data_IF_209216563526
#
_entry.id   IF_209216563526
#
_cell.length_a   1.000
_cell.length_b   1.000
_cell.length_c   1.000
_cell.angle_alpha   90.00
_cell.angle_beta   90.00
_cell.angle_gamma   90.00
#
_symmetry.space_group_name_H-M   'P 1'
#
loop_
_entity.id
_entity.type
_entity.pdbx_description
1 polymer ?
#
# COMPACT_ATOMS: atom_id res chain seq x y z
N UNK A 1 0.11 44.62 -9.45
CA UNK A 1 0.24 43.73 -10.89
C UNK A 1 0.85 42.47 -10.19
N UNK A 2 -0.34 41.63 -9.98
CA UNK A 2 -0.52 40.39 -9.45
C UNK A 2 -0.66 39.12 -10.84
N UNK A 3 1.16 38.65 -10.46
CA UNK A 3 1.51 37.00 -11.40
C UNK A 3 0.44 36.06 -11.78
N UNK A 4 -0.34 35.96 -12.33
CA UNK A 4 -1.16 34.58 -12.54
C UNK A 4 -0.55 33.80 -13.30
N UNK A 5 0.00 33.01 -12.47
CA UNK A 5 0.43 31.54 -12.60
C UNK A 5 -0.13 30.92 -13.41
N UNK A 6 0.96 31.07 -15.43
CA UNK A 6 -0.33 30.09 -16.49
C UNK A 6 0.39 28.08 -15.55
N UNK A 7 -1.31 27.68 -15.92
CA UNK A 7 -1.53 26.34 -15.50
C UNK A 7 -0.39 25.73 -16.82
N UNK A 8 0.14 24.23 -16.14
CA UNK A 8 0.52 23.80 -16.90
C UNK A 8 0.10 23.08 -17.94
N UNK A 9 0.25 22.81 -18.88
CA UNK A 9 -0.32 22.16 -20.09
C UNK A 9 -0.65 20.52 -19.50
N UNK A 10 -1.56 19.82 -20.83
CA UNK A 10 -1.54 18.53 -20.37
C UNK A 10 -0.42 17.47 -20.57
N UNK A 11 0.46 17.88 -21.63
CA UNK A 11 1.50 17.52 -21.68
C UNK A 11 2.62 17.31 -20.89
N UNK A 12 2.63 18.56 -20.57
CA UNK A 12 3.82 19.52 -18.93
C UNK A 12 2.85 17.89 -17.87
N UNK A 13 2.11 17.90 -17.70
CA UNK A 13 1.06 17.46 -16.52
C UNK A 13 1.82 15.87 -16.63
N UNK A 14 1.89 15.27 -18.08
CA UNK A 14 1.76 13.83 -18.10
C UNK A 14 3.38 13.46 -18.27
N UNK A 15 3.85 14.36 -18.32
CA UNK A 15 5.73 14.08 -18.32
C UNK A 15 5.79 14.13 -16.83
N UNK A 16 5.38 14.80 -15.87
CA UNK A 16 5.42 15.37 -14.55
C UNK A 16 4.79 14.15 -13.93
N UNK A 17 4.24 13.30 -14.04
CA UNK A 17 3.75 12.06 -13.84
C UNK A 17 4.39 11.08 -13.05
N UNK A 18 4.47 10.93 -11.38
CA UNK A 18 5.25 9.94 -10.45
C UNK A 18 4.35 8.43 -10.61
N UNK A 19 5.38 7.49 -10.61
CA UNK A 19 5.12 6.58 -10.63
C UNK A 19 4.09 5.81 -9.42
N UNK A 20 3.18 4.72 -9.77
CA UNK A 20 2.56 4.51 -8.43
C UNK A 20 3.50 3.95 -7.54
N UNK A 21 2.97 3.93 -6.06
CA UNK A 21 3.13 3.70 -5.00
C UNK A 21 2.24 3.29 -4.18
N UNK A 22 2.88 1.90 -3.16
CA UNK A 22 2.28 0.89 -1.88
C UNK A 22 2.94 1.65 -1.09
N UNK A 23 2.40 1.29 -0.11
CA UNK A 23 2.78 0.86 1.49
C UNK A 23 1.98 -0.60 2.18
N UNK A 24 3.17 -0.93 2.97
CA UNK A 24 3.42 -1.47 3.62
C UNK A 24 3.43 -1.69 5.20
N UNK A 25 2.21 -2.19 5.80
CA UNK A 25 2.61 -1.54 7.66
C UNK A 25 2.26 -2.38 8.39
N UNK A 26 3.42 -2.77 8.98
CA UNK A 26 3.60 -3.71 10.19
C UNK A 26 2.76 -3.04 11.43
N UNK A 27 2.59 -2.93 12.41
CA UNK A 27 2.78 -3.12 13.65
C UNK A 27 2.43 -4.04 14.65
N UNK A 28 3.56 -4.55 15.59
CA UNK A 28 3.98 -5.27 16.58
C UNK A 28 3.10 -5.19 17.88
N UNK A 29 2.32 -4.45 17.82
CA UNK A 29 1.58 -4.00 19.43
C UNK A 29 0.37 -4.37 19.00
N UNK A 30 0.24 -5.55 19.74
CA UNK A 30 -1.85 -5.93 19.27
C UNK A 30 -2.56 -5.16 20.54
N UNK A 31 -2.21 -4.73 21.36
CA UNK A 31 -2.78 -3.55 22.19
C UNK A 31 -3.15 -2.24 21.13
N UNK A 32 -1.99 -1.67 20.61
CA UNK A 32 -2.64 -0.27 19.50
C UNK A 32 -2.98 -0.95 18.95
N UNK A 33 -3.36 -1.67 18.15
CA UNK A 33 -4.26 -2.39 16.93
C UNK A 33 -5.65 -2.85 17.81
N UNK A 34 -5.98 -3.56 18.73
CA UNK A 34 -7.17 -3.44 19.26
C UNK A 34 -7.53 -2.23 19.64
N UNK A 35 -6.86 -1.21 20.22
CA UNK A 35 -7.18 0.25 20.51
C UNK A 35 -8.15 0.78 18.88
N UNK A 36 -7.23 0.70 18.17
CA UNK A 36 -7.45 1.54 17.02
C UNK A 36 -8.88 0.36 15.91
N UNK A 37 -9.07 -0.38 16.50
CA UNK A 37 -9.90 -1.46 15.73
C UNK A 37 -11.35 -1.18 16.30
N UNK A 38 -11.15 -1.33 18.00
CA UNK A 38 -12.46 -1.41 18.68
C UNK A 38 -12.95 0.48 19.13
N UNK A 39 -11.87 1.57 18.58
CA UNK A 39 -12.28 3.34 17.95
C UNK A 39 -12.89 3.28 16.99
N UNK A 40 -12.37 2.59 15.84
CA UNK A 40 -13.06 2.51 14.67
C UNK A 40 -14.53 2.13 14.54
N UNK A 41 -14.78 0.72 15.37
CA UNK A 41 -15.87 -0.15 15.24
C UNK A 41 -16.98 0.97 16.00
N UNK A 42 -16.26 1.68 17.61
CA UNK A 42 -17.33 2.59 17.69
C UNK A 42 -17.54 3.82 17.41
N UNK A 43 -16.97 4.49 16.30
CA UNK A 43 -16.84 5.30 15.36
C UNK A 43 -17.95 4.85 14.45
N UNK A 44 -17.69 4.15 13.58
CA UNK A 44 -18.65 3.06 12.34
C UNK A 44 -20.52 2.94 13.84
N UNK A 45 -20.30 2.37 14.08
CA UNK A 45 -21.45 2.66 15.35
C UNK A 45 -22.20 3.85 15.71
N UNK A 46 -21.33 5.13 15.87
CA UNK A 46 -21.99 6.35 16.35
C UNK A 46 -22.48 6.75 14.95
N UNK A 47 -22.24 7.06 13.69
CA UNK A 47 -22.20 6.77 12.87
C UNK A 47 -23.80 6.40 12.05
N UNK A 48 -24.09 4.83 12.40
CA UNK A 48 -24.67 4.61 12.29
C UNK A 48 -25.90 4.58 13.05
N UNK A 49 -25.85 5.33 13.82
CA UNK A 49 -26.95 5.56 15.01
C UNK A 49 -27.59 7.00 14.56
N UNK A 50 -26.60 8.41 14.17
CA UNK A 50 -26.37 9.28 14.00
C UNK A 50 -28.09 9.80 13.60
N UNK A 51 -28.34 9.45 12.61
CA UNK A 51 -29.30 9.33 11.65
C UNK A 51 -31.09 9.65 12.38
N UNK A 52 -30.77 8.68 13.67
CA UNK A 52 -31.96 8.82 14.72
C UNK A 52 -31.74 9.30 15.60
N UNK A 53 -31.13 9.88 16.38
CA UNK A 53 -30.73 10.90 17.48
C UNK A 53 -30.24 12.58 17.48
N UNK A 54 -30.80 13.02 16.37
CA UNK A 54 -30.45 13.93 15.92
C UNK A 54 -29.16 15.02 16.50
N UNK A 55 -29.25 15.82 17.08
CA UNK A 55 -28.19 16.88 17.65
C UNK A 55 -27.08 15.75 19.13
N UNK A 56 -27.95 15.16 19.23
CA UNK A 56 -27.02 13.91 20.48
C UNK A 56 -26.43 13.25 19.62
N UNK A 57 -27.00 12.74 18.01
CA UNK A 57 -26.36 11.85 17.46
C UNK A 57 -24.73 12.58 16.65
N UNK A 58 -24.97 13.62 16.57
CA UNK A 58 -23.85 14.59 15.90
C UNK A 58 -22.71 14.40 17.09
N UNK A 59 -22.92 14.86 18.41
CA UNK A 59 -22.37 15.18 19.65
C UNK A 59 -21.76 13.54 19.35
N UNK A 60 -22.47 12.23 19.50
CA UNK A 60 -21.52 11.16 19.65
C UNK A 60 -20.69 10.39 18.28
N UNK A 61 -20.69 11.35 17.63
CA UNK A 61 -19.95 10.93 16.14
C UNK A 61 -18.43 11.85 16.36
N UNK A 62 -18.86 13.23 16.66
CA UNK A 62 -17.88 13.82 16.72
C UNK A 62 -16.75 13.16 18.31
N UNK A 63 -16.93 12.89 19.34
CA UNK A 63 -16.91 12.53 20.08
C UNK A 63 -16.08 11.04 19.87
N UNK A 64 -16.68 10.35 19.47
CA UNK A 64 -16.12 8.81 18.88
C UNK A 64 -15.15 8.98 17.44
N UNK A 65 -15.18 9.98 16.40
CA UNK A 65 -13.97 10.23 15.52
C UNK A 65 -12.69 10.91 16.67
N UNK A 66 -13.02 11.73 17.43
CA UNK A 66 -12.23 11.84 18.20
C UNK A 66 -11.36 10.85 18.70
N UNK A 67 -11.44 9.82 19.33
CA UNK A 67 -11.30 8.83 19.61
C UNK A 67 -10.70 7.79 18.49
N UNK A 68 -11.16 7.67 17.90
CA UNK A 68 -10.73 7.42 15.98
C UNK A 68 -9.54 7.89 15.97
N UNK A 69 -9.18 8.97 15.85
CA UNK A 69 -7.78 9.75 15.49
C UNK A 69 -7.16 9.84 16.70
N UNK A 70 -7.39 9.69 17.98
CA UNK A 70 -6.32 9.14 18.43
C UNK A 70 -5.78 7.99 18.94
N UNK A 71 -6.22 7.05 18.40
CA UNK A 71 -6.24 5.92 17.92
C UNK A 71 -5.56 5.53 17.15
N UNK A 72 -5.51 6.28 15.91
CA UNK A 72 -5.21 6.24 14.73
C UNK A 72 -3.69 6.74 14.66
N UNK A 73 -3.57 7.85 15.62
CA UNK A 73 -2.11 8.63 16.12
C UNK A 73 -1.05 7.65 16.61
N UNK A 74 -1.91 6.76 17.52
CA UNK A 74 -0.70 6.46 18.01
C UNK A 74 -0.49 5.00 17.21
N UNK A 75 -1.11 4.04 16.65
CA UNK A 75 -0.86 3.22 15.13
C UNK A 75 0.09 4.12 14.52
N UNK A 76 0.52 4.81 14.20
CA UNK A 76 1.08 5.46 13.08
C UNK A 76 2.52 5.92 14.10
N UNK A 77 2.23 6.04 15.10
CA UNK A 77 3.43 6.17 15.80
C UNK A 77 4.30 5.02 16.17
N UNK A 78 3.61 3.74 16.50
CA UNK A 78 4.30 2.47 17.03
C UNK A 78 4.24 1.83 15.18
N UNK A 79 3.91 2.22 14.07
CA UNK A 79 3.97 1.28 12.93
C UNK A 79 5.01 1.25 12.06
N UNK A 80 5.62 0.44 11.86
CA UNK A 80 6.71 0.45 10.48
C UNK A 80 5.68 0.39 9.09
N UNK A 81 6.18 1.61 8.42
CA UNK A 81 5.51 1.73 7.48
C UNK A 81 6.73 1.68 5.94
N UNK A 82 6.55 0.39 5.67
CA UNK A 82 7.67 0.08 4.23
C UNK A 82 6.90 0.92 2.96
N UNK A 83 7.45 1.70 2.12
CA UNK A 83 7.08 2.27 0.63
C UNK A 83 7.76 1.40 -0.04
N UNK A 84 6.63 1.23 -1.34
CA UNK A 84 6.97 0.78 -2.35
C UNK A 84 6.47 1.72 -3.75
N UNK A 85 7.68 1.61 -4.80
CA UNK A 85 7.35 2.77 -5.66
C UNK A 85 7.22 1.21 -6.97
N UNK A 86 6.36 1.57 -8.36
CA UNK A 86 6.41 1.21 -9.15
C UNK A 86 7.79 1.28 -10.01
N UNK A 87 8.29 -0.08 -10.96
CA UNK A 87 9.53 -0.18 -11.43
C UNK A 87 9.40 0.60 -12.65
N UNK A 88 9.92 0.96 -13.56
CA UNK A 88 9.34 1.69 -14.86
C UNK A 88 9.23 0.57 -15.71
N UNK A 89 8.51 0.50 -17.17
CA UNK A 89 8.12 -0.79 -17.53
C UNK A 89 9.57 -2.01 -18.05
N UNK A 90 10.57 -1.02 -18.45
CA UNK A 90 11.62 -1.89 -18.93
C UNK A 90 12.37 -2.55 -17.64
N UNK A 91 12.87 -1.81 -16.78
CA UNK A 91 13.20 -2.50 -15.70
C UNK A 91 12.19 -3.57 -15.23
N UNK A 92 11.23 -2.96 -15.14
CA UNK A 92 10.29 -4.51 -14.54
C UNK A 92 10.46 -5.93 -15.38
N UNK A 93 9.91 -5.39 -16.80
CA UNK A 93 10.26 -6.47 -17.97
C UNK A 93 12.06 -7.17 -17.91
N UNK A 94 12.81 -6.21 -17.32
CA UNK A 94 14.29 -6.98 -17.44
C UNK A 94 14.45 -7.98 -16.32
N UNK A 95 14.05 -7.53 -15.11
CA UNK A 95 13.25 -7.97 -13.95
C UNK A 95 13.21 -9.41 -14.06
N UNK A 96 11.63 -9.93 -14.60
CA UNK A 96 10.92 -10.81 -14.65
C UNK A 96 12.14 -11.88 -15.36
N UNK A 97 12.78 -11.33 -16.99
CA UNK A 97 13.47 -12.04 -17.89
C UNK A 97 14.71 -12.71 -16.89
N UNK A 98 15.30 -12.29 -15.77
CA UNK A 98 16.58 -12.26 -15.13
C UNK A 98 16.14 -13.83 -13.87
N UNK A 99 14.89 -14.10 -13.87
CA UNK A 99 13.88 -14.93 -12.89
C UNK A 99 12.97 -15.73 -14.00
N UNK A 100 13.74 -16.66 -14.83
CA UNK A 100 12.94 -17.71 -15.56
C UNK A 100 11.70 -18.71 -14.81
N UNK A 101 10.74 -19.10 -15.34
CA UNK A 101 9.98 -20.26 -14.34
C UNK A 101 11.03 -21.43 -14.72
N UNK A 102 10.84 -22.04 -13.74
CA UNK A 102 11.42 -23.66 -13.74
C UNK A 102 10.70 -24.61 -14.78
N UNK A 103 11.17 -25.46 -14.77
CA UNK A 103 10.35 -26.31 -15.75
C UNK A 103 8.97 -26.65 -15.52
N UNK A 104 8.59 -27.17 -14.40
CA UNK A 104 7.44 -27.67 -13.41
C UNK A 104 6.44 -26.15 -13.35
N UNK A 105 7.09 -24.71 -13.22
CA UNK A 105 6.69 -24.06 -13.06
C UNK A 105 6.25 -23.30 -14.62
N UNK A 106 6.94 -24.17 -15.66
CA UNK A 106 7.14 -23.53 -17.08
C UNK A 106 5.37 -24.40 -17.43
N UNK A 107 5.75 -25.15 -17.12
CA UNK A 107 4.92 -26.83 -17.59
C UNK A 107 3.16 -26.25 -16.58
N UNK A 108 2.77 -25.15 -15.59
CA UNK A 108 1.74 -24.71 -15.32
C UNK A 108 1.83 -23.44 -16.14
N UNK A 109 2.33 -23.18 -17.09
CA UNK A 109 2.23 -21.67 -17.77
C UNK A 109 2.53 -20.68 -16.93
N UNK A 110 3.65 -20.47 -15.75
CA UNK A 110 4.70 -19.04 -14.94
C UNK A 110 5.06 -19.11 -16.16
N UNK A 111 5.35 -17.21 -16.19
CA UNK A 111 6.23 -16.45 -17.01
C UNK A 111 7.24 -16.26 -16.38
N UNK A 112 7.51 -16.40 -14.94
CA UNK A 112 9.05 -16.26 -13.93
C UNK A 112 8.66 -17.11 -12.85
N UNK A 113 10.01 -17.43 -11.99
CA UNK A 113 9.75 -17.92 -11.20
C UNK A 113 9.69 -16.76 -9.86
N UNK A 114 8.58 -16.96 -9.07
CA UNK A 114 8.18 -16.21 -7.62
C UNK A 114 9.29 -15.90 -6.52
N UNK A 115 9.82 -17.49 -6.37
CA UNK A 115 10.63 -17.43 -5.30
C UNK A 115 11.93 -16.52 -5.45
N UNK A 116 12.58 -16.71 -6.90
CA UNK A 116 13.61 -15.65 -7.08
C UNK A 116 13.16 -14.41 -7.34
N UNK A 117 12.04 -14.16 -7.69
CA UNK A 117 11.92 -12.78 -8.56
C UNK A 117 11.39 -11.97 -7.28
N UNK A 118 10.78 -12.58 -5.93
CA UNK A 118 10.14 -11.95 -5.32
C UNK A 118 11.12 -10.83 -4.26
N UNK A 119 12.41 -11.58 -3.85
CA UNK A 119 13.30 -10.65 -3.09
C UNK A 119 14.17 -9.47 -3.71
N UNK A 120 14.34 -10.08 -5.25
CA UNK A 120 14.67 -8.67 -6.21
C UNK A 120 13.96 -7.78 -6.31
N UNK A 121 12.78 -8.11 -6.84
CA UNK A 121 11.49 -7.37 -6.52
C UNK A 121 11.25 -6.41 -5.50
N UNK A 122 11.39 -6.66 -4.35
CA UNK A 122 10.97 -5.89 -2.83
C UNK A 122 12.28 -5.05 -2.91
N UNK A 123 13.62 -5.53 -2.90
CA UNK A 123 14.43 -4.57 -2.98
C UNK A 123 14.59 -3.13 -4.06
N UNK A 124 14.14 -3.43 -5.54
CA UNK A 124 14.43 -2.70 -6.40
C UNK A 124 13.04 -1.89 -6.60
N UNK A 125 12.39 -2.07 -6.14
CA UNK A 125 10.77 -1.45 -5.93
C UNK A 125 10.86 -0.55 -4.50
N UNK A 126 11.56 -0.96 -3.53
CA UNK A 126 11.45 -0.37 -1.92
C UNK A 126 12.53 1.36 -2.14
N UNK A 127 11.16 2.39 -1.18
CA UNK A 127 12.27 3.16 -1.20
C UNK A 127 12.61 3.66 0.05
N UNK A 128 12.74 2.87 0.96
CA UNK A 128 12.75 2.34 2.65
C UNK A 128 14.52 1.56 2.44
N UNK A 129 15.60 1.49 0.99
CA UNK A 129 16.83 1.03 1.20
C UNK A 129 16.47 -0.47 1.41
N UNK A 130 15.75 -1.10 1.13
CA UNK A 130 15.75 -2.70 1.77
C UNK A 130 16.76 -3.59 0.37
N UNK A 131 17.22 -4.13 0.56
CA UNK A 131 18.07 -4.95 0.01
C UNK A 131 17.76 -6.33 -0.28
N UNK A 132 18.20 -6.78 -1.26
CA UNK A 132 17.93 -8.00 -2.25
C UNK A 132 18.18 -9.52 -0.28
N UNK A 133 19.35 -9.14 -0.15
CA UNK A 133 19.51 -9.74 0.98
C UNK A 133 18.79 -9.59 2.48
N UNK A 134 18.23 -8.38 3.09
CA UNK A 134 17.23 -8.32 4.01
C UNK A 134 15.52 -8.39 3.82
N UNK A 135 15.34 -8.61 1.86
CA UNK A 135 14.33 -8.96 1.52
C UNK A 135 14.26 -10.36 1.43
N UNK A 136 14.96 -11.27 1.32
CA UNK A 136 14.90 -12.72 1.50
C UNK A 136 15.26 -13.26 3.05
N UNK A 137 15.66 -12.44 3.84
CA UNK A 137 15.40 -12.96 5.07
C UNK A 137 14.12 -12.70 5.83
N UNK A 138 13.49 -11.82 5.44
CA UNK A 138 11.86 -11.66 6.01
C UNK A 138 11.19 -12.35 5.10
N UNK A 139 11.32 -12.72 3.87
CA UNK A 139 10.66 -14.02 2.96
C UNK A 139 10.42 -14.94 3.68
N UNK A 140 11.38 -15.24 4.23
CA UNK A 140 12.31 -16.75 4.92
C UNK A 140 11.73 -16.93 6.30
N UNK A 141 11.92 -15.86 6.93
CA UNK A 141 11.65 -16.06 8.62
C UNK A 141 10.21 -15.35 8.87
N UNK A 142 9.45 -14.30 8.50
CA UNK A 142 8.44 -13.83 8.35
C UNK A 142 7.29 -15.18 8.67
N UNK A 143 6.24 -14.81 8.90
CA UNK A 143 5.04 -15.33 8.89
C UNK A 143 4.86 -15.50 7.57
N UNK A 144 4.14 -16.66 7.19
CA UNK A 144 3.55 -17.10 5.96
C UNK A 144 2.66 -15.57 5.15
N UNK A 145 1.66 -15.38 5.85
CA UNK A 145 0.92 -14.35 6.01
C UNK A 145 1.59 -12.87 5.55
N UNK A 146 2.73 -12.66 6.34
CA UNK A 146 3.20 -11.33 5.79
C UNK A 146 4.04 -10.91 5.14
N UNK A 147 4.90 -12.62 4.57
CA UNK A 147 6.18 -12.82 3.47
C UNK A 147 5.48 -12.39 2.56
N UNK A 148 4.40 -13.38 2.01
CA UNK A 148 2.42 -12.95 1.13
C UNK A 148 2.61 -11.83 1.03
N UNK A 149 2.21 -11.11 2.32
CA UNK A 149 1.78 -9.35 1.81
C UNK A 149 3.16 -8.44 1.75
N UNK A 150 4.04 -8.65 2.07
CA UNK A 150 5.46 -7.89 1.86
C UNK A 150 5.31 -7.86 0.25
N UNK A 151 5.38 -9.64 -0.64
CA UNK A 151 5.51 -9.87 -1.87
C UNK A 151 4.41 -8.83 -2.67
N UNK A 152 3.01 -9.39 -2.28
CA UNK A 152 2.02 -8.69 -2.48
C UNK A 152 1.99 -7.11 -2.88
N UNK A 153 2.69 -5.97 -1.66
CA UNK A 153 2.95 -4.97 -1.60
C UNK A 153 3.47 -4.10 -2.92
N UNK A 154 4.90 -4.98 -3.21
CA UNK A 154 5.78 -4.67 -3.94
C UNK A 154 5.46 -4.73 -5.25
N UNK A 155 4.39 -6.10 -5.54
CA UNK A 155 3.96 -7.16 -7.10
C UNK A 155 2.70 -5.99 -7.64
N UNK A 156 1.87 -6.00 -6.26
CA UNK A 156 0.76 -5.08 -6.93
C UNK A 156 0.91 -3.75 -7.90
N UNK A 157 1.44 -3.20 -7.03
CA UNK A 157 1.95 -1.69 -7.67
C UNK A 157 2.64 -1.77 -9.27
N UNK A 158 3.10 -2.95 -9.55
CA UNK A 158 4.09 -2.86 -10.96
C UNK A 158 2.77 -3.70 -11.86
N UNK A 159 1.64 -4.03 -11.48
CA UNK A 159 0.27 -4.46 -12.29
C UNK A 159 -1.11 -3.50 -12.09
N UNK A 160 -1.12 -2.14 -11.23
CA UNK A 160 -2.14 -1.52 -11.07
C UNK A 160 -1.78 -0.62 -12.55
N UNK A 161 -3.38 -1.33 -12.70
CA UNK A 161 -4.39 -0.29 -13.94
C UNK A 161 -5.50 0.56 -13.67
N UNK A 162 -5.38 0.79 -12.42
CA UNK A 162 -6.95 1.68 -11.67
C UNK A 162 -6.52 2.92 -12.11
N UNK A 163 -5.48 3.77 -12.29
CA UNK A 163 -5.71 4.82 -13.03
C UNK A 163 -5.99 5.40 -14.17
N UNK A 164 -6.92 4.48 -14.55
CA UNK A 164 -7.73 4.62 -15.76
C UNK A 164 -9.17 4.36 -15.20
N UNK A 165 -9.50 5.71 -15.18
CA UNK A 165 -10.79 5.97 -14.63
C UNK A 165 -12.08 5.88 -15.79
N UNK A 166 -12.00 4.97 -16.34
CA UNK A 166 -12.80 4.41 -17.70
C UNK A 166 -14.78 5.24 -16.58
N UNK A 167 -14.47 6.08 -16.97
CA UNK A 167 -16.08 6.69 -16.53
C UNK A 167 -16.83 6.17 -17.10
N UNK A 168 -18.06 5.32 -16.38
CA UNK A 168 -19.05 5.09 -17.17
C UNK A 168 -19.92 6.72 -17.26
N UNK A 169 -20.13 7.13 -18.55
CA UNK A 169 -21.11 7.95 -18.62
C UNK A 169 -22.90 7.46 -18.63
#
# INVERSE_FOLDING_TARGET
>A
MTNAKKQPSVRDRLKARARPTSRFTICDDPKVKENLDRARYALALAESQADTTGEDGAKAVEAAQKKADEAQAAYDAEAIVLTFQALDRPAFEALKRAHPPTEAEAEEGAQFNAETLAPELIAAASCDDITVDEAREYLDTWSTGEAIALYTAAYSIQSETSRVDVGKG
#
